data_IF_065964272237
#
_entry.id   IF_065964272237
#
_cell.length_a   1.000
_cell.length_b   1.000
_cell.length_c   1.000
_cell.angle_alpha   90.00
_cell.angle_beta   90.00
_cell.angle_gamma   90.00
#
_symmetry.space_group_name_H-M   'P 1'
#
loop_
_entity.id
_entity.type
_entity.pdbx_description
1 polymer ?
2 non-polymer ?
3 non-polymer ?
4 non-polymer ?
5 water ?
#
# COMPACT_ATOMS: atom_id res chain seq x y z
N UNK A 3 -3.26 -12.45 22.27
CA UNK A 3 -3.25 -12.83 20.87
C UNK A 3 -2.21 -13.92 20.59
N UNK A 4 -2.68 -15.15 20.41
CA UNK A 4 -1.79 -16.26 20.13
C UNK A 4 -1.27 -16.95 21.38
N UNK A 5 -0.47 -17.98 21.15
CA UNK A 5 0.15 -18.75 22.24
C UNK A 5 1.02 -17.81 23.05
N UNK A 6 1.26 -18.11 24.33
CA UNK A 6 2.06 -17.20 25.16
C UNK A 6 3.54 -17.22 24.75
N UNK A 7 4.25 -16.16 25.15
CA UNK A 7 5.58 -15.91 24.60
C UNK A 7 6.53 -17.08 24.83
N UNK A 8 6.43 -17.76 25.98
CA UNK A 8 7.35 -18.88 26.20
C UNK A 8 7.06 -20.04 25.27
N UNK A 9 5.79 -20.38 25.06
CA UNK A 9 5.44 -21.39 24.06
C UNK A 9 5.94 -20.97 22.68
N UNK A 10 5.76 -19.69 22.34
CA UNK A 10 6.18 -19.19 21.03
C UNK A 10 7.69 -19.28 20.85
N UNK A 11 8.45 -18.96 21.91
CA UNK A 11 9.90 -19.04 21.85
C UNK A 11 10.36 -20.48 21.68
N UNK A 12 9.73 -21.42 22.40
CA UNK A 12 10.08 -22.83 22.19
C UNK A 12 9.79 -23.25 20.75
N UNK A 13 8.63 -22.86 20.22
CA UNK A 13 8.27 -23.25 18.86
C UNK A 13 9.24 -22.64 17.83
N UNK A 14 9.71 -21.42 18.08
CA UNK A 14 10.65 -20.80 17.16
C UNK A 14 12.01 -21.48 17.21
N UNK A 15 12.47 -21.82 18.42
CA UNK A 15 13.69 -22.64 18.54
C UNK A 15 13.54 -23.92 17.73
N UNK A 16 12.42 -24.60 17.90
CA UNK A 16 12.16 -25.85 17.17
C UNK A 16 12.26 -25.61 15.66
N UNK A 17 11.55 -24.60 15.16
CA UNK A 17 11.56 -24.32 13.73
C UNK A 17 12.99 -24.06 13.26
N UNK A 18 13.75 -23.27 14.01
CA UNK A 18 15.06 -22.85 13.51
C UNK A 18 16.04 -24.01 13.52
N UNK A 19 15.92 -24.91 14.51
CA UNK A 19 16.73 -26.13 14.47
C UNK A 19 16.32 -27.02 13.30
N UNK A 20 15.03 -27.09 13.01
CA UNK A 20 14.59 -27.95 11.90
C UNK A 20 15.07 -27.40 10.56
N UNK A 21 14.97 -26.08 10.36
CA UNK A 21 15.37 -25.47 9.08
C UNK A 21 16.78 -25.88 8.68
N UNK A 22 17.65 -26.08 9.66
CA UNK A 22 19.06 -26.36 9.40
C UNK A 22 19.31 -27.82 9.03
N UNK A 23 18.32 -28.69 9.18
CA UNK A 23 18.46 -30.07 8.75
C UNK A 23 18.41 -30.14 7.23
N UNK A 24 19.31 -30.95 6.66
CA UNK A 24 19.34 -31.08 5.21
C UNK A 24 17.99 -31.56 4.70
N UNK A 25 17.35 -32.46 5.45
CA UNK A 25 16.01 -32.93 5.08
C UNK A 25 15.00 -31.79 4.96
N UNK A 26 15.29 -30.62 5.52
CA UNK A 26 14.35 -29.50 5.44
C UNK A 26 14.37 -28.83 4.07
N UNK A 27 15.48 -28.95 3.33
CA UNK A 27 15.66 -28.18 2.09
C UNK A 27 14.42 -28.04 1.22
N UNK A 28 13.68 -29.10 0.92
CA UNK A 28 12.53 -28.95 0.00
C UNK A 28 11.36 -28.19 0.60
N UNK A 29 11.36 -27.91 1.90
CA UNK A 29 10.24 -27.27 2.56
C UNK A 29 10.55 -25.86 3.07
N UNK A 30 11.77 -25.37 2.84
CA UNK A 30 12.13 -24.05 3.32
C UNK A 30 11.21 -22.96 2.77
N UNK A 31 10.79 -23.09 1.52
CA UNK A 31 10.00 -22.09 0.82
C UNK A 31 8.74 -22.71 0.28
N UNK A 32 7.78 -21.89 -0.16
CA UNK A 32 6.60 -22.44 -0.83
C UNK A 32 6.99 -23.09 -2.14
N UNK A 33 6.30 -24.17 -2.48
CA UNK A 33 6.49 -24.79 -3.79
C UNK A 33 6.06 -23.79 -4.86
N UNK A 34 6.82 -23.77 -5.96
CA UNK A 34 6.53 -22.89 -7.10
C UNK A 34 6.16 -23.78 -8.29
N UNK A 35 4.88 -24.10 -8.47
CA UNK A 35 4.50 -25.04 -9.54
C UNK A 35 4.88 -24.56 -10.94
N UNK A 36 5.00 -23.25 -11.16
CA UNK A 36 5.39 -22.78 -12.49
C UNK A 36 6.90 -22.89 -12.69
N UNK A 37 7.68 -22.47 -11.70
CA UNK A 37 9.13 -22.60 -11.84
C UNK A 37 9.55 -24.06 -12.03
N UNK A 38 8.80 -24.99 -11.44
CA UNK A 38 9.14 -26.41 -11.43
C UNK A 38 8.36 -27.21 -12.48
N UNK A 39 7.54 -26.55 -13.28
CA UNK A 39 6.82 -27.20 -14.38
C UNK A 39 5.96 -28.35 -13.88
N UNK A 40 5.28 -28.14 -12.76
CA UNK A 40 4.35 -29.14 -12.26
C UNK A 40 2.97 -28.51 -12.18
N UNK A 41 2.31 -28.31 -13.31
CA UNK A 41 1.06 -27.53 -13.32
C UNK A 41 -0.03 -28.12 -12.46
N UNK A 42 -0.06 -29.44 -12.28
CA UNK A 42 -1.13 -30.09 -11.53
C UNK A 42 -1.00 -29.90 -10.03
N UNK A 43 -0.04 -29.10 -9.54
CA UNK A 43 0.21 -29.06 -8.12
C UNK A 43 -0.94 -28.40 -7.37
N UNK A 44 -1.39 -27.24 -7.83
CA UNK A 44 -2.48 -26.54 -7.15
C UNK A 44 -3.84 -27.19 -7.38
N UNK A 45 -3.96 -28.12 -8.32
CA UNK A 45 -5.20 -28.88 -8.45
C UNK A 45 -5.28 -30.01 -7.43
N UNK A 46 -4.16 -30.72 -7.21
CA UNK A 46 -4.13 -31.77 -6.20
C UNK A 46 -4.02 -31.20 -4.79
N UNK A 47 -3.18 -30.19 -4.59
CA UNK A 47 -2.82 -29.69 -3.27
C UNK A 47 -3.63 -28.42 -3.04
N UNK A 48 -4.70 -28.55 -2.26
CA UNK A 48 -5.62 -27.45 -2.01
C UNK A 48 -5.09 -26.47 -0.97
N UNK A 49 -4.12 -26.88 -0.13
CA UNK A 49 -3.59 -26.03 0.93
C UNK A 49 -2.08 -26.22 1.02
N UNK A 50 -1.32 -25.49 0.20
CA UNK A 50 0.14 -25.58 0.29
C UNK A 50 0.65 -25.01 1.61
N UNK A 51 1.74 -25.60 2.10
CA UNK A 51 2.30 -25.22 3.39
C UNK A 51 3.82 -25.41 3.33
N UNK A 52 4.56 -24.56 4.04
CA UNK A 52 6.02 -24.62 3.99
C UNK A 52 6.59 -24.00 5.26
N UNK A 53 7.87 -24.28 5.52
CA UNK A 53 8.47 -23.84 6.78
C UNK A 53 8.49 -22.32 6.90
N UNK A 54 8.67 -21.61 5.79
CA UNK A 54 8.69 -20.15 5.83
C UNK A 54 7.33 -19.59 6.24
N UNK A 55 6.26 -20.14 5.66
CA UNK A 55 4.91 -19.72 6.03
C UNK A 55 4.65 -19.99 7.50
N UNK A 56 5.11 -21.14 8.00
CA UNK A 56 4.89 -21.48 9.40
C UNK A 56 5.62 -20.50 10.31
N UNK A 57 6.91 -20.27 10.02
CA UNK A 57 7.69 -19.33 10.82
C UNK A 57 7.05 -17.96 10.84
N UNK A 58 6.57 -17.49 9.70
CA UNK A 58 6.03 -16.13 9.64
C UNK A 58 4.65 -16.04 10.28
N UNK A 59 3.89 -17.14 10.30
CA UNK A 59 2.68 -17.16 11.12
C UNK A 59 3.04 -17.10 12.59
N UNK A 60 4.05 -17.86 13.00
CA UNK A 60 4.52 -17.85 14.38
C UNK A 60 4.84 -16.44 14.83
N UNK A 61 5.71 -15.76 14.07
CA UNK A 61 6.11 -14.41 14.44
C UNK A 61 4.93 -13.46 14.46
N UNK A 62 3.95 -13.67 13.57
CA UNK A 62 2.76 -12.83 13.52
C UNK A 62 1.78 -13.11 14.65
N UNK A 63 2.06 -14.09 15.52
CA UNK A 63 1.12 -14.52 16.55
C UNK A 63 -0.15 -15.08 15.94
N UNK A 64 -0.02 -15.76 14.79
CA UNK A 64 -1.15 -16.32 14.06
C UNK A 64 -1.46 -17.76 14.46
N UNK A 65 -0.76 -18.26 15.48
CA UNK A 65 -1.02 -19.62 16.01
C UNK A 65 -1.57 -19.49 17.43
N UNK A 66 -2.70 -20.14 17.71
CA UNK A 66 -3.36 -20.08 19.04
C UNK A 66 -3.06 -21.32 19.89
N UNK A 67 -2.60 -22.41 19.27
CA UNK A 67 -2.26 -23.66 19.99
C UNK A 67 -1.02 -24.28 19.37
N UNK A 68 -0.16 -24.97 20.14
CA UNK A 68 0.94 -25.73 19.52
C UNK A 68 0.43 -26.77 18.53
N UNK A 69 -0.79 -27.27 18.77
CA UNK A 69 -1.37 -28.26 17.88
C UNK A 69 -1.60 -27.69 16.48
N UNK A 70 -1.93 -26.40 16.37
CA UNK A 70 -2.03 -25.79 15.04
C UNK A 70 -0.71 -25.89 14.30
N UNK A 71 0.39 -25.55 14.97
CA UNK A 71 1.72 -25.66 14.35
C UNK A 71 1.96 -27.09 13.88
N UNK A 72 1.75 -28.05 14.77
CA UNK A 72 1.94 -29.45 14.39
C UNK A 72 1.07 -29.80 13.18
N UNK A 73 -0.17 -29.32 13.14
CA UNK A 73 -1.06 -29.62 12.03
C UNK A 73 -0.52 -29.06 10.72
N UNK A 74 -0.05 -27.81 10.75
CA UNK A 74 0.52 -27.24 9.53
C UNK A 74 1.70 -28.06 9.06
N UNK A 75 2.52 -28.55 9.99
CA UNK A 75 3.65 -29.41 9.66
C UNK A 75 3.18 -30.71 9.00
N UNK A 76 2.27 -31.41 9.68
CA UNK A 76 1.66 -32.61 9.12
C UNK A 76 1.17 -32.35 7.71
N UNK A 77 0.46 -31.22 7.52
CA UNK A 77 -0.10 -30.89 6.22
C UNK A 77 1.00 -30.71 5.20
N UNK A 78 2.08 -30.03 5.61
CA UNK A 78 3.25 -29.90 4.76
C UNK A 78 3.70 -31.26 4.23
N UNK A 79 3.71 -32.28 5.09
CA UNK A 79 4.15 -33.64 4.67
C UNK A 79 3.08 -34.33 3.83
N UNK A 80 1.81 -34.20 4.22
CA UNK A 80 0.72 -34.91 3.50
C UNK A 80 0.61 -34.33 2.08
N UNK A 81 0.99 -33.09 1.88
CA UNK A 81 1.01 -32.48 0.53
C UNK A 81 1.99 -33.24 -0.37
N UNK A 82 3.22 -33.43 0.10
CA UNK A 82 4.20 -34.17 -0.70
C UNK A 82 3.80 -35.64 -0.84
N UNK A 83 3.26 -36.25 0.22
CA UNK A 83 2.72 -37.59 0.10
C UNK A 83 1.71 -37.67 -1.04
N UNK A 84 0.83 -36.67 -1.12
CA UNK A 84 -0.28 -36.69 -2.07
C UNK A 84 0.18 -36.43 -3.49
N UNK A 85 1.16 -35.55 -3.67
CA UNK A 85 1.56 -35.16 -5.01
C UNK A 85 2.76 -35.92 -5.54
N UNK A 86 3.67 -36.37 -4.68
CA UNK A 86 4.83 -37.13 -5.13
C UNK A 86 4.72 -38.63 -4.86
N UNK A 87 3.76 -39.03 -4.04
CA UNK A 87 3.68 -40.41 -3.63
C UNK A 87 4.14 -40.58 -2.19
N UNK A 88 3.69 -41.68 -1.44
CA UNK A 88 4.10 -41.91 -0.05
C UNK A 88 5.57 -42.24 0.11
N UNK A 89 6.25 -42.67 -0.93
CA UNK A 89 7.63 -43.12 -0.76
C UNK A 89 8.63 -42.34 -1.61
N UNK A 90 8.18 -41.22 -2.00
CA UNK A 90 9.15 -40.41 -2.71
C UNK A 90 10.18 -39.82 -1.75
N UNK A 91 11.34 -39.48 -2.30
CA UNK A 91 12.43 -38.94 -1.50
C UNK A 91 11.98 -37.70 -0.75
N UNK A 92 11.34 -36.77 -1.45
CA UNK A 92 10.86 -35.54 -0.82
C UNK A 92 9.88 -35.87 0.31
N UNK A 93 9.00 -36.85 0.10
CA UNK A 93 8.04 -37.22 1.14
C UNK A 93 8.75 -37.78 2.37
N UNK A 94 9.76 -38.64 2.17
CA UNK A 94 10.48 -39.19 3.32
C UNK A 94 11.22 -38.10 4.07
N UNK A 95 11.80 -37.15 3.35
CA UNK A 95 12.44 -36.02 4.03
C UNK A 95 11.42 -35.23 4.84
N UNK A 96 10.23 -35.03 4.28
CA UNK A 96 9.15 -34.41 5.04
C UNK A 96 8.87 -35.17 6.32
N UNK A 97 8.81 -36.50 6.22
CA UNK A 97 8.51 -37.31 7.39
C UNK A 97 9.61 -37.16 8.44
N UNK A 98 10.86 -37.09 7.99
CA UNK A 98 11.99 -36.97 8.90
C UNK A 98 11.92 -35.65 9.66
N UNK A 99 11.68 -34.55 8.94
CA UNK A 99 11.63 -33.27 9.65
C UNK A 99 10.39 -33.20 10.52
N UNK A 100 9.29 -33.83 10.11
CA UNK A 100 8.11 -33.87 10.97
C UNK A 100 8.41 -34.60 12.27
N UNK A 101 9.16 -35.70 12.19
CA UNK A 101 9.54 -36.42 13.39
C UNK A 101 10.41 -35.55 14.28
N UNK A 102 11.43 -34.92 13.71
CA UNK A 102 12.30 -34.04 14.49
C UNK A 102 11.49 -32.94 15.16
N UNK A 103 10.53 -32.37 14.45
CA UNK A 103 9.77 -31.26 15.00
C UNK A 103 8.87 -31.72 16.14
N UNK A 104 8.31 -32.92 15.95
CA UNK A 104 7.49 -33.39 17.07
C UNK A 104 8.35 -33.68 18.30
N UNK A 105 9.41 -34.24 18.04
CA UNK A 105 10.34 -34.49 19.13
C UNK A 105 10.63 -33.20 19.90
N UNK A 106 10.96 -32.13 19.17
CA UNK A 106 11.20 -30.83 19.82
C UNK A 106 9.96 -30.37 20.58
N UNK A 107 8.79 -30.53 19.99
CA UNK A 107 7.56 -30.03 20.59
C UNK A 107 7.20 -30.78 21.86
N UNK A 108 7.63 -32.03 21.99
CA UNK A 108 7.41 -32.78 23.23
C UNK A 108 7.70 -31.95 24.47
N UNK A 109 8.78 -31.16 24.43
CA UNK A 109 9.22 -30.37 25.56
C UNK A 109 8.57 -28.99 25.60
N UNK A 110 7.50 -28.79 24.86
CA UNK A 110 6.81 -27.50 24.82
C UNK A 110 6.24 -27.16 26.21
N UNK A 111 6.70 -26.09 26.86
CA UNK A 111 6.13 -25.74 28.16
C UNK A 111 4.64 -25.46 28.06
N UNK A 112 3.95 -25.64 29.17
CA UNK A 112 2.51 -25.46 29.20
C UNK A 112 2.14 -23.98 29.25
N UNK A 113 0.91 -23.68 28.83
CA UNK A 113 0.37 -22.34 28.99
C UNK A 113 0.55 -21.85 30.42
N UNK A 114 0.10 -22.65 31.38
CA UNK A 114 -0.03 -22.26 32.79
C UNK A 114 -1.30 -21.41 32.96
N UNK B 3 -2.10 27.39 8.66
CA UNK B 3 -1.85 28.49 7.74
C UNK B 3 -2.33 28.17 6.31
N UNK B 4 -3.61 28.40 6.05
CA UNK B 4 -4.23 28.14 4.77
C UNK B 4 -5.67 28.60 4.76
N UNK B 5 -6.52 27.98 3.96
CA UNK B 5 -7.93 28.37 4.04
C UNK B 5 -8.46 28.05 5.42
N UNK B 6 -9.41 28.81 5.98
CA UNK B 6 -9.92 28.49 7.31
C UNK B 6 -10.46 27.07 7.38
N UNK B 7 -10.51 26.48 8.57
CA UNK B 7 -11.00 25.08 8.76
C UNK B 7 -12.38 24.80 8.14
N UNK B 8 -13.28 25.75 8.15
CA UNK B 8 -14.68 25.48 7.69
C UNK B 8 -14.73 25.35 6.17
N UNK B 9 -13.84 26.05 5.49
CA UNK B 9 -13.76 25.90 4.02
C UNK B 9 -13.00 24.62 3.71
N UNK B 10 -11.99 24.31 4.53
CA UNK B 10 -11.23 23.08 4.30
C UNK B 10 -12.11 21.85 4.46
N UNK B 11 -12.94 21.82 5.50
CA UNK B 11 -13.88 20.72 5.66
C UNK B 11 -14.76 20.57 4.43
N UNK B 12 -15.22 21.69 3.86
CA UNK B 12 -16.08 21.62 2.69
C UNK B 12 -15.33 21.04 1.50
N UNK B 13 -14.12 21.52 1.25
CA UNK B 13 -13.36 21.02 0.11
C UNK B 13 -13.02 19.54 0.30
N UNK B 14 -12.71 19.13 1.53
CA UNK B 14 -12.46 17.72 1.80
C UNK B 14 -13.70 16.87 1.55
N UNK B 15 -14.87 17.37 1.95
CA UNK B 15 -16.09 16.63 1.66
C UNK B 15 -16.31 16.50 0.16
N UNK B 16 -16.10 17.60 -0.58
CA UNK B 16 -16.24 17.55 -2.02
C UNK B 16 -15.31 16.50 -2.62
N UNK B 17 -14.06 16.49 -2.17
CA UNK B 17 -13.09 15.55 -2.70
C UNK B 17 -13.47 14.12 -2.35
N UNK B 18 -13.95 13.90 -1.12
CA UNK B 18 -14.35 12.56 -0.73
C UNK B 18 -15.51 12.07 -1.60
N UNK B 19 -16.47 12.95 -1.87
CA UNK B 19 -17.55 12.58 -2.79
C UNK B 19 -17.00 12.22 -4.17
N UNK B 20 -16.15 13.08 -4.72
CA UNK B 20 -15.61 12.84 -6.06
C UNK B 20 -14.86 11.51 -6.11
N UNK B 21 -14.06 11.22 -5.08
CA UNK B 21 -13.20 10.04 -5.10
C UNK B 21 -14.00 8.75 -5.24
N UNK B 22 -15.15 8.68 -4.58
CA UNK B 22 -15.94 7.41 -4.58
C UNK B 22 -16.61 7.18 -5.93
N UNK B 23 -16.69 8.20 -6.77
CA UNK B 23 -17.26 8.01 -8.12
C UNK B 23 -16.36 7.11 -8.97
N UNK B 24 -16.97 6.24 -9.77
CA UNK B 24 -16.21 5.36 -10.68
C UNK B 24 -15.55 6.23 -11.75
N UNK B 25 -16.23 7.28 -12.17
CA UNK B 25 -15.58 8.16 -13.13
C UNK B 25 -14.26 8.73 -12.62
N UNK B 26 -14.02 8.65 -11.31
CA UNK B 26 -12.81 9.21 -10.73
C UNK B 26 -11.63 8.26 -10.80
N UNK B 27 -11.83 7.01 -11.18
CA UNK B 27 -10.78 6.00 -11.05
C UNK B 27 -9.49 6.34 -11.79
N UNK B 28 -9.51 6.97 -12.97
CA UNK B 28 -8.24 7.30 -13.63
C UNK B 28 -7.47 8.42 -12.94
N UNK B 29 -8.11 9.19 -12.04
CA UNK B 29 -7.53 10.37 -11.42
C UNK B 29 -7.23 10.18 -9.93
N UNK B 30 -7.22 8.94 -9.45
CA UNK B 30 -7.08 8.71 -8.01
C UNK B 30 -5.66 8.95 -7.52
N UNK B 31 -4.65 8.63 -8.33
CA UNK B 31 -3.27 8.82 -7.91
C UNK B 31 -2.42 9.13 -9.13
N UNK B 32 -1.16 9.50 -8.93
CA UNK B 32 -0.32 9.90 -10.07
C UNK B 32 -0.33 8.88 -11.21
N UNK B 33 -0.38 9.40 -12.42
CA UNK B 33 -0.21 8.58 -13.62
C UNK B 33 1.14 7.89 -13.56
N UNK B 34 1.17 6.59 -13.84
CA UNK B 34 2.40 5.80 -13.90
C UNK B 34 2.74 5.54 -15.37
N UNK B 35 3.58 6.36 -16.00
CA UNK B 35 3.76 6.23 -17.46
C UNK B 35 4.45 4.95 -17.88
N UNK B 36 5.14 4.26 -16.97
CA UNK B 36 5.78 3.00 -17.32
C UNK B 36 4.77 1.87 -17.31
N UNK B 37 3.94 1.81 -16.27
CA UNK B 37 2.86 0.81 -16.25
C UNK B 37 1.96 0.94 -17.49
N UNK B 38 1.72 2.17 -17.94
CA UNK B 38 0.80 2.45 -19.04
C UNK B 38 1.49 2.55 -20.40
N UNK B 39 2.79 2.29 -20.46
CA UNK B 39 3.55 2.35 -21.72
C UNK B 39 3.24 3.63 -22.49
N UNK B 40 3.31 4.76 -21.80
CA UNK B 40 3.18 6.07 -22.42
C UNK B 40 4.43 6.87 -22.12
N UNK B 41 5.58 6.46 -22.65
CA UNK B 41 6.86 7.07 -22.22
C UNK B 41 6.98 8.56 -22.51
N UNK B 42 6.03 9.16 -23.20
CA UNK B 42 6.10 10.61 -23.54
C UNK B 42 5.09 11.45 -22.73
N UNK B 43 4.40 10.84 -21.78
CA UNK B 43 3.41 11.58 -20.95
C UNK B 43 4.06 12.81 -20.29
N UNK B 44 5.24 12.65 -19.68
CA UNK B 44 5.85 13.78 -18.99
C UNK B 44 6.45 14.78 -19.95
N UNK B 45 6.89 14.31 -21.12
CA UNK B 45 7.34 15.22 -22.15
C UNK B 45 6.27 16.23 -22.50
N UNK B 46 5.00 15.83 -22.38
CA UNK B 46 3.87 16.68 -22.71
C UNK B 46 3.20 17.31 -21.49
N UNK B 47 3.19 16.61 -20.36
CA UNK B 47 2.50 17.06 -19.16
C UNK B 47 3.56 17.57 -18.18
N UNK B 48 3.77 18.89 -18.16
CA UNK B 48 4.78 19.48 -17.30
C UNK B 48 4.34 19.57 -15.84
N UNK B 49 3.04 19.51 -15.55
CA UNK B 49 2.53 19.61 -14.18
C UNK B 49 1.46 18.55 -13.94
N UNK B 50 1.88 17.33 -13.63
CA UNK B 50 0.89 16.28 -13.30
C UNK B 50 0.11 16.65 -12.05
N UNK B 51 -1.18 16.30 -12.05
CA UNK B 51 -2.03 16.55 -10.90
C UNK B 51 -3.04 15.42 -10.77
N UNK B 52 -3.48 15.16 -9.55
CA UNK B 52 -4.37 14.05 -9.26
C UNK B 52 -5.05 14.26 -7.91
N UNK B 53 -6.00 13.36 -7.61
CA UNK B 53 -6.86 13.54 -6.44
C UNK B 53 -6.15 13.23 -5.13
N UNK B 54 -5.21 12.28 -5.14
CA UNK B 54 -4.42 12.02 -3.94
C UNK B 54 -3.63 13.26 -3.56
N UNK B 55 -2.96 13.85 -4.54
CA UNK B 55 -2.20 15.08 -4.33
C UNK B 55 -3.09 16.18 -3.78
N UNK B 56 -4.25 16.39 -4.39
CA UNK B 56 -5.16 17.45 -3.98
C UNK B 56 -5.60 17.24 -2.53
N UNK B 57 -6.06 16.02 -2.22
CA UNK B 57 -6.54 15.75 -0.87
C UNK B 57 -5.44 16.03 0.14
N UNK B 58 -4.29 15.45 -0.07
CA UNK B 58 -3.16 15.64 0.84
C UNK B 58 -2.77 17.12 0.95
N UNK B 59 -2.95 17.88 -0.09
CA UNK B 59 -2.57 19.30 -0.10
C UNK B 59 -3.54 20.07 0.79
N UNK B 60 -4.83 19.76 0.68
CA UNK B 60 -5.86 20.32 1.57
C UNK B 60 -5.49 19.97 3.01
N UNK B 61 -5.29 18.69 3.29
CA UNK B 61 -5.02 18.26 4.66
C UNK B 61 -3.78 18.94 5.25
N UNK B 62 -2.79 19.23 4.42
CA UNK B 62 -1.59 19.95 4.87
C UNK B 62 -1.82 21.46 4.99
N UNK B 63 -3.03 21.94 4.76
CA UNK B 63 -3.30 23.37 4.80
C UNK B 63 -2.52 24.11 3.71
N UNK B 64 -2.17 23.42 2.63
CA UNK B 64 -1.31 23.96 1.60
C UNK B 64 -2.07 24.71 0.51
N UNK B 65 -3.38 24.88 0.67
CA UNK B 65 -4.17 25.78 -0.16
C UNK B 65 -4.50 27.04 0.63
N UNK B 66 -4.34 28.19 -0.02
CA UNK B 66 -4.63 29.46 0.63
C UNK B 66 -5.95 30.08 0.21
N UNK B 67 -6.54 29.63 -0.90
CA UNK B 67 -7.84 30.08 -1.36
C UNK B 67 -8.54 28.90 -1.99
N UNK B 68 -9.89 28.90 -2.04
CA UNK B 68 -10.58 27.83 -2.76
C UNK B 68 -10.23 27.81 -4.24
N UNK B 69 -9.83 28.97 -4.79
CA UNK B 69 -9.47 29.03 -6.20
C UNK B 69 -8.20 28.22 -6.49
N UNK B 70 -7.29 28.10 -5.52
CA UNK B 70 -6.14 27.22 -5.73
C UNK B 70 -6.59 25.78 -5.89
N UNK B 71 -7.54 25.35 -5.07
CA UNK B 71 -8.11 24.01 -5.21
C UNK B 71 -8.73 23.85 -6.59
N UNK B 72 -9.55 24.83 -6.98
CA UNK B 72 -10.21 24.73 -8.29
C UNK B 72 -9.18 24.66 -9.41
N UNK B 73 -8.10 25.44 -9.31
CA UNK B 73 -7.07 25.44 -10.34
C UNK B 73 -6.40 24.08 -10.42
N UNK B 74 -6.11 23.47 -9.27
CA UNK B 74 -5.48 22.15 -9.31
C UNK B 74 -6.41 21.12 -9.95
N UNK B 75 -7.70 21.16 -9.62
CA UNK B 75 -8.65 20.23 -10.24
C UNK B 75 -8.70 20.44 -11.75
N UNK B 76 -8.84 21.69 -12.19
CA UNK B 76 -8.81 22.01 -13.61
C UNK B 76 -7.54 21.50 -14.27
N UNK B 77 -6.39 21.65 -13.60
CA UNK B 77 -5.14 21.17 -14.16
C UNK B 77 -5.18 19.66 -14.35
N UNK B 78 -5.70 18.95 -13.35
CA UNK B 78 -5.85 17.50 -13.48
C UNK B 78 -6.64 17.14 -14.73
N UNK B 79 -7.79 17.77 -14.94
CA UNK B 79 -8.60 17.38 -16.09
C UNK B 79 -7.97 17.84 -17.40
N UNK B 80 -7.36 19.03 -17.41
CA UNK B 80 -6.81 19.55 -18.65
C UNK B 80 -5.58 18.78 -19.09
N UNK B 81 -4.86 18.15 -18.14
CA UNK B 81 -3.78 17.26 -18.55
C UNK B 81 -4.31 16.14 -19.43
N UNK B 82 -5.44 15.54 -19.03
CA UNK B 82 -6.05 14.53 -19.89
C UNK B 82 -6.51 15.13 -21.21
N UNK B 83 -7.17 16.28 -21.16
CA UNK B 83 -7.59 16.95 -22.38
C UNK B 83 -6.42 17.10 -23.36
N UNK B 84 -5.27 17.52 -22.85
CA UNK B 84 -4.08 17.72 -23.68
C UNK B 84 -3.55 16.39 -24.20
N UNK B 85 -3.20 15.49 -23.28
CA UNK B 85 -2.48 14.28 -23.68
C UNK B 85 -3.39 13.32 -24.43
N UNK B 86 -4.53 12.97 -23.84
CA UNK B 86 -5.46 12.05 -24.47
C UNK B 86 -6.31 12.71 -25.54
N UNK B 87 -6.63 13.99 -25.36
CA UNK B 87 -7.54 14.68 -26.29
C UNK B 87 -8.83 15.13 -25.59
N UNK B 88 -9.55 16.13 -26.13
CA UNK B 88 -10.75 16.65 -25.48
C UNK B 88 -11.97 15.71 -25.48
N UNK B 89 -12.00 14.75 -26.39
CA UNK B 89 -13.17 13.86 -26.52
C UNK B 89 -12.84 12.47 -25.95
N UNK B 90 -11.57 12.21 -25.61
CA UNK B 90 -11.21 10.88 -25.16
C UNK B 90 -12.11 10.46 -24.01
N UNK B 91 -12.23 9.14 -23.82
CA UNK B 91 -13.11 8.61 -22.77
C UNK B 91 -12.64 9.08 -21.40
N UNK B 92 -11.35 8.93 -21.12
CA UNK B 92 -10.80 9.37 -19.83
C UNK B 92 -11.02 10.86 -19.62
N UNK B 93 -10.84 11.66 -20.67
CA UNK B 93 -11.02 13.10 -20.53
C UNK B 93 -12.47 13.44 -20.18
N UNK B 94 -13.42 12.70 -20.73
CA UNK B 94 -14.83 12.94 -20.41
C UNK B 94 -15.14 12.52 -18.97
N UNK B 95 -14.56 11.41 -18.52
CA UNK B 95 -14.69 11.04 -17.11
C UNK B 95 -14.19 12.17 -16.21
N UNK B 96 -13.04 12.74 -16.57
CA UNK B 96 -12.53 13.88 -15.83
C UNK B 96 -13.49 15.05 -15.83
N UNK B 97 -14.10 15.32 -16.99
CA UNK B 97 -15.07 16.42 -17.05
C UNK B 97 -16.25 16.16 -16.11
N UNK B 98 -16.69 14.90 -16.02
CA UNK B 98 -17.80 14.57 -15.14
C UNK B 98 -17.44 14.81 -13.67
N UNK B 99 -16.29 14.28 -13.24
CA UNK B 99 -15.92 14.50 -11.84
C UNK B 99 -15.68 15.98 -11.58
N UNK B 100 -15.17 16.71 -12.57
CA UNK B 100 -14.97 18.15 -12.41
C UNK B 100 -16.30 18.86 -12.22
N UNK B 101 -17.33 18.45 -12.96
CA UNK B 101 -18.65 19.04 -12.78
C UNK B 101 -19.18 18.75 -11.37
N UNK B 102 -19.03 17.51 -10.90
CA UNK B 102 -19.48 17.21 -9.54
C UNK B 102 -18.75 18.07 -8.51
N UNK B 103 -17.43 18.19 -8.66
CA UNK B 103 -16.62 18.99 -7.75
C UNK B 103 -17.05 20.46 -7.76
N UNK B 104 -17.28 21.01 -8.95
CA UNK B 104 -17.72 22.41 -9.03
C UNK B 104 -19.11 22.58 -8.44
N UNK B 105 -19.96 21.56 -8.54
CA UNK B 105 -21.28 21.67 -7.91
C UNK B 105 -21.13 21.76 -6.41
N UNK B 106 -20.19 21.01 -5.85
CA UNK B 106 -19.93 21.15 -4.42
C UNK B 106 -19.32 22.52 -4.09
N UNK B 107 -18.43 23.00 -4.96
CA UNK B 107 -17.75 24.27 -4.70
C UNK B 107 -18.70 25.46 -4.80
N UNK B 108 -19.78 25.31 -5.58
CA UNK B 108 -20.79 26.36 -5.61
C UNK B 108 -21.30 26.68 -4.22
N UNK B 109 -21.15 25.76 -3.26
CA UNK B 109 -21.65 25.92 -1.89
C UNK B 109 -20.56 26.15 -0.85
N UNK B 110 -19.34 26.46 -1.29
CA UNK B 110 -18.25 26.74 -0.37
C UNK B 110 -18.59 27.90 0.56
N UNK B 111 -18.67 27.69 1.87
CA UNK B 111 -18.95 28.81 2.78
C UNK B 111 -17.83 29.84 2.76
N UNK B 112 -18.21 31.10 2.93
CA UNK B 112 -17.23 32.17 2.99
C UNK B 112 -16.57 32.20 4.35
N UNK B 113 -15.40 32.84 4.41
CA UNK B 113 -14.67 32.97 5.68
C UNK B 113 -15.42 33.86 6.69
N UNK C 3 -10.58 -30.06 17.46
CA UNK C 3 -9.69 -29.18 16.69
C UNK C 3 -10.48 -28.21 15.82
N UNK C 4 -10.24 -26.92 16.02
CA UNK C 4 -10.94 -25.91 15.27
C UNK C 4 -12.13 -25.34 16.02
N UNK C 5 -12.58 -24.17 15.57
CA UNK C 5 -13.69 -23.48 16.24
C UNK C 5 -14.94 -24.33 16.13
N UNK C 6 -15.83 -24.31 17.12
CA UNK C 6 -17.01 -25.19 17.06
C UNK C 6 -17.89 -24.85 15.87
N UNK C 7 -18.73 -25.82 15.51
CA UNK C 7 -19.37 -25.81 14.20
C UNK C 7 -20.25 -24.58 14.00
N UNK C 8 -20.87 -24.07 15.07
CA UNK C 8 -21.73 -22.91 14.89
C UNK C 8 -20.93 -21.65 14.50
N UNK C 9 -19.77 -21.45 15.14
CA UNK C 9 -18.91 -20.34 14.75
C UNK C 9 -18.37 -20.53 13.34
N UNK C 10 -18.01 -21.76 12.98
CA UNK C 10 -17.50 -22.00 11.63
C UNK C 10 -18.57 -21.69 10.59
N UNK C 11 -19.82 -22.05 10.87
CA UNK C 11 -20.91 -21.73 9.95
C UNK C 11 -21.13 -20.22 9.86
N UNK C 12 -21.04 -19.50 10.98
CA UNK C 12 -21.15 -18.05 10.94
C UNK C 12 -20.05 -17.43 10.06
N UNK C 13 -18.81 -17.85 10.29
CA UNK C 13 -17.70 -17.36 9.46
C UNK C 13 -17.94 -17.67 7.98
N UNK C 14 -18.37 -18.89 7.68
CA UNK C 14 -18.54 -19.31 6.27
C UNK C 14 -19.69 -18.53 5.64
N UNK C 15 -20.77 -18.31 6.37
CA UNK C 15 -21.87 -17.47 5.85
C UNK C 15 -21.33 -16.07 5.52
N UNK C 16 -20.56 -15.47 6.42
CA UNK C 16 -19.98 -14.16 6.13
C UNK C 16 -19.10 -14.21 4.87
N UNK C 17 -18.29 -15.26 4.74
CA UNK C 17 -17.38 -15.35 3.60
C UNK C 17 -18.16 -15.50 2.30
N UNK C 18 -19.20 -16.34 2.29
CA UNK C 18 -19.99 -16.50 1.08
C UNK C 18 -20.82 -15.26 0.79
N UNK C 19 -21.13 -14.46 1.81
CA UNK C 19 -21.74 -13.17 1.57
C UNK C 19 -20.76 -12.22 0.88
N UNK C 20 -19.50 -12.23 1.33
CA UNK C 20 -18.51 -11.30 0.79
C UNK C 20 -18.12 -11.69 -0.63
N UNK C 21 -18.11 -12.98 -0.95
CA UNK C 21 -17.72 -13.39 -2.29
C UNK C 21 -18.71 -12.90 -3.34
N UNK C 22 -19.96 -12.68 -2.95
CA UNK C 22 -20.97 -12.16 -3.84
C UNK C 22 -20.83 -10.66 -4.11
N UNK C 23 -19.87 -10.01 -3.47
CA UNK C 23 -19.68 -8.56 -3.66
C UNK C 23 -18.70 -8.36 -4.82
N UNK C 24 -19.07 -7.51 -5.78
CA UNK C 24 -18.24 -7.22 -6.96
C UNK C 24 -16.87 -6.75 -6.48
N UNK C 25 -16.85 -6.03 -5.37
CA UNK C 25 -15.61 -5.51 -4.83
C UNK C 25 -14.68 -6.61 -4.35
N UNK C 26 -15.16 -7.84 -4.21
CA UNK C 26 -14.31 -8.94 -3.79
C UNK C 26 -13.56 -9.58 -4.96
N UNK C 27 -13.81 -9.13 -6.19
CA UNK C 27 -13.28 -9.83 -7.34
C UNK C 27 -11.76 -9.98 -7.35
N UNK C 28 -10.97 -8.99 -6.91
CA UNK C 28 -9.51 -9.16 -6.95
C UNK C 28 -8.95 -10.01 -5.82
N UNK C 29 -9.77 -10.36 -4.83
CA UNK C 29 -9.31 -11.09 -3.65
C UNK C 29 -9.87 -12.51 -3.59
N UNK C 30 -10.39 -13.03 -4.70
CA UNK C 30 -10.99 -14.36 -4.69
C UNK C 30 -9.95 -15.48 -4.67
N UNK C 31 -8.77 -15.24 -5.24
CA UNK C 31 -7.74 -16.27 -5.39
C UNK C 31 -6.38 -15.69 -5.10
N UNK C 32 -5.37 -16.52 -4.81
CA UNK C 32 -4.04 -16.01 -4.51
C UNK C 32 -3.50 -15.10 -5.61
N UNK C 33 -2.84 -14.03 -5.17
CA UNK C 33 -2.17 -13.13 -6.11
C UNK C 33 -1.13 -13.90 -6.92
N UNK C 34 -1.17 -13.76 -8.24
CA UNK C 34 -0.25 -14.45 -9.13
C UNK C 34 0.80 -13.45 -9.64
N UNK C 35 1.98 -13.40 -9.02
CA UNK C 35 2.97 -12.40 -9.46
C UNK C 35 3.32 -12.43 -10.94
N UNK C 36 3.51 -13.60 -11.54
CA UNK C 36 4.01 -13.65 -12.91
C UNK C 36 2.93 -13.18 -13.89
N UNK C 37 1.70 -13.66 -13.71
CA UNK C 37 0.62 -13.24 -14.60
C UNK C 37 0.40 -11.74 -14.55
N UNK C 38 0.67 -11.11 -13.42
CA UNK C 38 0.52 -9.67 -13.27
C UNK C 38 1.79 -8.90 -13.56
N UNK C 39 2.88 -9.58 -13.90
CA UNK C 39 4.17 -8.92 -14.13
C UNK C 39 4.56 -8.04 -12.94
N UNK C 40 4.70 -8.69 -11.78
CA UNK C 40 5.14 -8.02 -10.56
C UNK C 40 6.10 -8.94 -9.83
N UNK C 41 7.31 -9.14 -10.35
CA UNK C 41 8.18 -10.20 -9.83
C UNK C 41 8.64 -9.97 -8.39
N UNK C 42 8.43 -8.78 -7.83
CA UNK C 42 8.85 -8.50 -6.46
C UNK C 42 7.71 -8.55 -5.46
N UNK C 43 6.54 -9.05 -5.88
CA UNK C 43 5.40 -9.09 -4.95
C UNK C 43 5.79 -9.75 -3.64
N UNK C 44 6.44 -10.91 -3.70
CA UNK C 44 6.73 -11.68 -2.50
C UNK C 44 7.89 -11.09 -1.71
N UNK C 45 8.74 -10.27 -2.33
CA UNK C 45 9.75 -9.55 -1.55
C UNK C 45 9.10 -8.58 -0.57
N UNK C 46 7.97 -7.97 -0.95
CA UNK C 46 7.27 -7.02 -0.11
C UNK C 46 6.21 -7.68 0.75
N UNK C 47 5.48 -8.65 0.19
CA UNK C 47 4.34 -9.27 0.86
C UNK C 47 4.81 -10.61 1.41
N UNK C 48 5.20 -10.63 2.69
CA UNK C 48 5.75 -11.82 3.32
C UNK C 48 4.68 -12.87 3.63
N UNK C 49 3.43 -12.46 3.83
CA UNK C 49 2.36 -13.39 4.18
C UNK C 49 1.19 -13.19 3.22
N UNK C 50 1.27 -13.73 2.01
CA UNK C 50 0.14 -13.65 1.08
C UNK C 50 -1.13 -14.21 1.70
N UNK C 51 -2.25 -13.59 1.37
CA UNK C 51 -3.54 -14.10 1.81
C UNK C 51 -4.58 -13.79 0.74
N UNK C 52 -5.70 -14.50 0.82
CA UNK C 52 -6.77 -14.36 -0.15
C UNK C 52 -8.00 -15.08 0.39
N UNK C 53 -9.12 -14.89 -0.30
CA UNK C 53 -10.40 -15.42 0.18
C UNK C 53 -10.45 -16.92 0.07
N UNK C 54 -10.00 -17.47 -1.06
CA UNK C 54 -10.00 -18.91 -1.25
C UNK C 54 -9.25 -19.61 -0.11
N UNK C 55 -8.05 -19.13 0.18
CA UNK C 55 -7.28 -19.71 1.28
C UNK C 55 -8.06 -19.65 2.59
N UNK C 56 -8.77 -18.54 2.83
CA UNK C 56 -9.51 -18.39 4.08
C UNK C 56 -10.65 -19.41 4.16
N UNK C 57 -11.41 -19.55 3.07
CA UNK C 57 -12.53 -20.49 3.07
C UNK C 57 -12.03 -21.93 3.23
N UNK C 58 -10.93 -22.30 2.58
CA UNK C 58 -10.34 -23.64 2.72
C UNK C 58 -9.90 -23.87 4.18
N UNK C 59 -9.21 -22.92 4.77
CA UNK C 59 -8.78 -23.00 6.17
C UNK C 59 -10.00 -23.18 7.08
N UNK C 60 -11.04 -22.37 6.86
CA UNK C 60 -12.27 -22.58 7.60
C UNK C 60 -12.70 -24.03 7.53
N UNK C 61 -12.90 -24.53 6.29
CA UNK C 61 -13.41 -25.88 6.13
C UNK C 61 -12.45 -26.93 6.66
N UNK C 62 -11.15 -26.67 6.60
CA UNK C 62 -10.17 -27.61 7.12
C UNK C 62 -10.05 -27.57 8.64
N UNK C 63 -10.87 -26.77 9.32
CA UNK C 63 -10.84 -26.68 10.78
C UNK C 63 -9.51 -26.10 11.29
N UNK C 64 -8.91 -25.20 10.51
CA UNK C 64 -7.59 -24.68 10.82
C UNK C 64 -7.63 -23.32 11.49
N UNK C 65 -8.82 -22.84 11.87
CA UNK C 65 -8.96 -21.63 12.67
C UNK C 65 -9.35 -22.03 14.09
N UNK C 66 -8.61 -21.53 15.08
CA UNK C 66 -8.94 -21.80 16.47
C UNK C 66 -9.84 -20.73 17.09
N UNK C 67 -9.91 -19.55 16.50
CA UNK C 67 -10.77 -18.48 16.98
C UNK C 67 -11.34 -17.71 15.81
N UNK C 68 -12.47 -17.02 15.99
CA UNK C 68 -12.94 -16.09 14.95
C UNK C 68 -11.95 -14.97 14.68
N UNK C 69 -11.25 -14.52 15.73
CA UNK C 69 -10.29 -13.44 15.57
C UNK C 69 -9.23 -13.79 14.55
N UNK C 70 -8.85 -15.06 14.48
CA UNK C 70 -7.87 -15.48 13.47
C UNK C 70 -8.39 -15.22 12.06
N UNK C 71 -9.67 -15.53 11.83
CA UNK C 71 -10.26 -15.28 10.52
C UNK C 71 -10.23 -13.80 10.21
N UNK C 72 -10.67 -12.97 11.17
CA UNK C 72 -10.64 -11.53 10.92
C UNK C 72 -9.23 -11.05 10.63
N UNK C 73 -8.23 -11.63 11.31
CA UNK C 73 -6.85 -11.25 11.06
C UNK C 73 -6.40 -11.63 9.65
N UNK C 74 -6.80 -12.80 9.17
CA UNK C 74 -6.45 -13.16 7.79
C UNK C 74 -7.09 -12.22 6.79
N UNK C 75 -8.34 -11.84 7.03
CA UNK C 75 -9.02 -10.91 6.13
C UNK C 75 -8.29 -9.57 6.10
N UNK C 76 -7.99 -9.03 7.29
CA UNK C 76 -7.25 -7.78 7.39
C UNK C 76 -5.90 -7.89 6.70
N UNK C 77 -5.25 -9.05 6.79
CA UNK C 77 -3.95 -9.25 6.16
C UNK C 77 -4.07 -9.17 4.64
N UNK C 78 -5.13 -9.76 4.08
CA UNK C 78 -5.43 -9.60 2.66
C UNK C 78 -5.44 -8.13 2.26
N UNK C 79 -6.29 -7.37 2.94
CA UNK C 79 -6.47 -5.96 2.55
C UNK C 79 -5.18 -5.17 2.79
N UNK C 80 -4.50 -5.43 3.91
CA UNK C 80 -3.26 -4.73 4.23
C UNK C 80 -2.16 -5.05 3.23
N UNK C 81 -2.15 -6.28 2.70
CA UNK C 81 -1.20 -6.61 1.63
C UNK C 81 -1.42 -5.70 0.45
N UNK C 82 -2.67 -5.59 -0.01
CA UNK C 82 -2.90 -4.65 -1.11
C UNK C 82 -2.45 -3.24 -0.74
N UNK C 83 -2.73 -2.81 0.50
CA UNK C 83 -2.33 -1.47 0.91
C UNK C 83 -0.82 -1.27 0.88
N UNK C 84 -0.06 -2.31 1.18
CA UNK C 84 1.40 -2.16 1.21
C UNK C 84 2.01 -2.24 -0.18
N UNK C 85 1.45 -3.06 -1.07
CA UNK C 85 2.08 -3.19 -2.38
C UNK C 85 1.59 -2.12 -3.37
N UNK C 86 0.30 -1.81 -3.35
CA UNK C 86 -0.30 -0.90 -4.31
C UNK C 86 -0.51 0.49 -3.76
N UNK C 87 -0.20 0.70 -2.48
CA UNK C 87 -0.48 1.97 -1.85
C UNK C 87 -1.89 1.97 -1.30
N UNK C 88 -2.19 2.93 -0.41
CA UNK C 88 -3.49 2.94 0.27
C UNK C 88 -4.65 3.46 -0.55
N UNK C 89 -4.40 4.19 -1.64
CA UNK C 89 -5.48 4.78 -2.42
C UNK C 89 -5.74 4.07 -3.74
N UNK C 90 -5.05 2.96 -4.01
CA UNK C 90 -5.31 2.21 -5.23
C UNK C 90 -6.75 1.70 -5.24
N UNK C 91 -7.31 1.57 -6.45
CA UNK C 91 -8.66 1.05 -6.59
C UNK C 91 -8.80 -0.29 -5.86
N UNK C 92 -7.80 -1.17 -6.02
CA UNK C 92 -7.89 -2.50 -5.42
C UNK C 92 -7.87 -2.41 -3.90
N UNK C 93 -7.05 -1.52 -3.34
CA UNK C 93 -7.04 -1.34 -1.89
C UNK C 93 -8.38 -0.82 -1.39
N UNK C 94 -9.02 0.08 -2.14
CA UNK C 94 -10.34 0.56 -1.71
C UNK C 94 -11.38 -0.56 -1.80
N UNK C 95 -11.30 -1.40 -2.83
CA UNK C 95 -12.18 -2.56 -2.92
C UNK C 95 -11.99 -3.47 -1.72
N UNK C 96 -10.74 -3.72 -1.36
CA UNK C 96 -10.46 -4.50 -0.17
C UNK C 96 -11.04 -3.89 1.08
N UNK C 97 -10.92 -2.57 1.23
CA UNK C 97 -11.46 -1.89 2.40
C UNK C 97 -12.98 -2.04 2.47
N UNK C 98 -13.65 -1.93 1.32
CA UNK C 98 -15.11 -2.05 1.30
C UNK C 98 -15.54 -3.45 1.70
N UNK C 99 -14.91 -4.46 1.10
CA UNK C 99 -15.32 -5.81 1.46
C UNK C 99 -14.95 -6.11 2.91
N UNK C 100 -13.87 -5.52 3.41
CA UNK C 100 -13.50 -5.73 4.80
C UNK C 100 -14.53 -5.13 5.75
N UNK C 101 -15.05 -3.95 5.42
CA UNK C 101 -16.11 -3.36 6.24
C UNK C 101 -17.35 -4.25 6.25
N UNK C 102 -17.74 -4.74 5.06
CA UNK C 102 -18.89 -5.66 5.01
C UNK C 102 -18.63 -6.90 5.84
N UNK C 103 -17.40 -7.42 5.77
CA UNK C 103 -17.07 -8.63 6.49
C UNK C 103 -17.13 -8.41 8.00
N UNK C 104 -16.76 -7.22 8.46
CA UNK C 104 -16.78 -6.89 9.91
C UNK C 104 -18.22 -6.75 10.44
N UNK C 105 -19.14 -6.32 9.59
CA UNK C 105 -20.55 -6.24 10.01
C UNK C 105 -21.10 -7.65 10.20
N UNK C 106 -20.82 -8.52 9.24
CA UNK C 106 -21.26 -9.94 9.31
C UNK C 106 -20.58 -10.62 10.51
N UNK C 107 -19.34 -10.27 10.78
CA UNK C 107 -18.60 -10.99 11.83
C UNK C 107 -19.00 -10.49 13.23
N UNK C 108 -19.35 -9.22 13.36
CA UNK C 108 -19.67 -8.70 14.69
C UNK C 108 -20.73 -9.54 15.39
N UNK C 109 -21.54 -10.26 14.63
CA UNK C 109 -22.65 -11.09 15.11
C UNK C 109 -22.20 -12.42 15.70
N UNK C 110 -20.92 -12.75 15.63
CA UNK C 110 -20.42 -14.09 15.87
C UNK C 110 -20.84 -14.61 17.25
N UNK C 111 -21.37 -15.83 17.33
CA UNK C 111 -21.75 -16.40 18.64
C UNK C 111 -20.56 -16.94 19.41
N UNK C 112 -20.74 -17.05 20.72
CA UNK C 112 -19.65 -17.46 21.59
C UNK C 112 -19.31 -18.94 21.40
N UNK C 113 -18.13 -19.32 21.90
CA UNK C 113 -17.69 -20.71 21.82
C UNK C 113 -18.65 -21.62 22.59
N UNK C 114 -19.03 -21.23 23.80
CA UNK C 114 -19.98 -22.00 24.59
C UNK C 114 -21.10 -21.11 25.13
N UNK D 3 -4.03 36.04 -10.30
CA UNK D 3 -3.73 34.72 -9.66
C UNK D 3 -2.27 34.67 -9.21
N UNK D 4 -2.02 34.66 -7.91
CA UNK D 4 -0.62 34.44 -7.47
C UNK D 4 0.15 35.62 -6.93
N UNK D 5 1.32 35.36 -6.37
CA UNK D 5 2.21 36.41 -5.88
C UNK D 5 2.49 37.41 -6.99
N UNK D 6 2.80 38.67 -6.67
CA UNK D 6 3.05 39.66 -7.71
C UNK D 6 4.38 39.45 -8.42
N UNK D 7 4.49 40.04 -9.61
CA UNK D 7 5.59 39.71 -10.52
C UNK D 7 6.95 39.96 -9.88
N UNK D 8 7.09 41.04 -9.10
CA UNK D 8 8.40 41.36 -8.54
C UNK D 8 8.83 40.32 -7.51
N UNK D 9 7.87 39.71 -6.81
CA UNK D 9 8.20 38.61 -5.90
C UNK D 9 8.49 37.32 -6.65
N UNK D 10 7.60 36.97 -7.59
CA UNK D 10 7.75 35.72 -8.33
C UNK D 10 9.11 35.63 -9.00
N UNK D 11 9.58 36.73 -9.58
CA UNK D 11 10.86 36.68 -10.28
C UNK D 11 12.03 36.55 -9.31
N UNK D 12 11.92 37.17 -8.14
CA UNK D 12 12.94 36.97 -7.11
C UNK D 12 13.02 35.50 -6.74
N UNK D 13 11.86 34.89 -6.47
CA UNK D 13 11.84 33.48 -6.09
C UNK D 13 12.36 32.60 -7.23
N UNK D 14 12.04 32.96 -8.47
CA UNK D 14 12.52 32.16 -9.60
C UNK D 14 14.04 32.21 -9.70
N UNK D 15 14.62 33.40 -9.51
CA UNK D 15 16.08 33.51 -9.53
C UNK D 15 16.70 32.76 -8.36
N UNK D 16 16.05 32.80 -7.19
CA UNK D 16 16.58 32.07 -6.04
C UNK D 16 16.60 30.57 -6.32
N UNK D 17 15.50 30.05 -6.88
CA UNK D 17 15.44 28.65 -7.23
C UNK D 17 16.51 28.31 -8.27
N UNK D 18 16.69 29.18 -9.27
CA UNK D 18 17.67 28.93 -10.30
C UNK D 18 19.09 28.90 -9.73
N UNK D 19 19.36 29.76 -8.76
CA UNK D 19 20.63 29.71 -8.06
C UNK D 19 20.80 28.38 -7.33
N UNK D 20 19.77 27.98 -6.59
CA UNK D 20 19.84 26.73 -5.82
C UNK D 20 20.06 25.54 -6.76
N UNK D 21 19.44 25.56 -7.94
CA UNK D 21 19.52 24.41 -8.83
C UNK D 21 20.95 24.06 -9.16
N UNK D 22 21.80 25.06 -9.37
CA UNK D 22 23.16 24.84 -9.83
C UNK D 22 24.10 24.42 -8.70
N UNK D 23 23.62 24.34 -7.47
CA UNK D 23 24.44 23.81 -6.39
C UNK D 23 24.56 22.30 -6.52
N UNK D 24 25.79 21.80 -6.52
CA UNK D 24 26.06 20.37 -6.48
C UNK D 24 25.18 19.70 -5.42
N UNK D 25 25.10 20.33 -4.24
CA UNK D 25 24.27 19.84 -3.15
C UNK D 25 22.82 19.63 -3.57
N UNK D 26 22.38 20.27 -4.65
CA UNK D 26 20.98 20.16 -5.06
C UNK D 26 20.71 18.97 -5.95
N UNK D 27 21.73 18.29 -6.46
CA UNK D 27 21.52 17.20 -7.41
C UNK D 27 20.44 16.21 -6.98
N UNK D 28 20.36 15.75 -5.72
CA UNK D 28 19.32 14.77 -5.36
C UNK D 28 17.92 15.34 -5.32
N UNK D 29 17.77 16.66 -5.41
CA UNK D 29 16.46 17.30 -5.27
C UNK D 29 15.98 17.94 -6.58
N UNK D 30 16.76 17.80 -7.66
CA UNK D 30 16.45 18.51 -8.90
C UNK D 30 15.13 18.07 -9.51
N UNK D 31 14.76 16.80 -9.35
CA UNK D 31 13.58 16.26 -10.01
C UNK D 31 12.77 15.40 -9.06
N UNK D 32 11.53 15.05 -9.42
CA UNK D 32 10.72 14.20 -8.55
C UNK D 32 11.21 12.76 -8.56
N UNK D 33 10.79 12.03 -7.53
CA UNK D 33 11.08 10.60 -7.50
C UNK D 33 10.30 9.91 -8.61
N UNK D 34 10.96 8.99 -9.31
CA UNK D 34 10.39 8.12 -10.33
C UNK D 34 8.98 7.67 -9.97
N UNK D 35 7.96 8.05 -10.74
CA UNK D 35 6.57 7.68 -10.44
C UNK D 35 6.18 6.27 -10.91
N UNK D 36 6.99 5.28 -10.56
CA UNK D 36 6.77 3.91 -10.98
C UNK D 36 6.23 3.10 -9.81
N UNK D 37 5.50 2.02 -10.13
CA UNK D 37 4.78 1.26 -9.11
C UNK D 37 5.72 0.72 -8.04
N UNK D 38 6.91 0.27 -8.44
CA UNK D 38 7.89 -0.22 -7.47
C UNK D 38 8.15 0.81 -6.37
N UNK D 39 8.20 2.10 -6.73
CA UNK D 39 8.49 3.13 -5.76
C UNK D 39 7.33 3.45 -4.83
N UNK D 40 6.27 2.66 -4.88
CA UNK D 40 5.13 2.87 -3.98
C UNK D 40 5.45 2.22 -2.63
N UNK D 41 5.83 0.95 -2.59
CA UNK D 41 6.26 0.36 -1.30
C UNK D 41 7.67 0.73 -0.90
N UNK D 42 8.47 1.30 -1.80
CA UNK D 42 9.82 1.70 -1.45
C UNK D 42 9.87 3.11 -0.88
N UNK D 43 9.04 4.03 -1.39
CA UNK D 43 9.17 5.43 -1.05
C UNK D 43 7.83 6.13 -0.80
N UNK D 44 6.95 6.09 -1.80
CA UNK D 44 5.72 6.86 -1.71
C UNK D 44 4.86 6.45 -0.53
N UNK D 45 4.96 5.19 -0.09
CA UNK D 45 4.20 4.76 1.08
C UNK D 45 4.63 5.50 2.35
N UNK D 46 5.84 6.05 2.38
CA UNK D 46 6.33 6.74 3.57
C UNK D 46 6.32 8.25 3.43
N UNK D 47 6.40 8.75 2.22
CA UNK D 47 6.48 10.18 1.95
C UNK D 47 5.16 10.60 1.31
N UNK D 48 4.25 11.14 2.13
CA UNK D 48 2.90 11.41 1.64
C UNK D 48 2.86 12.54 0.62
N UNK D 49 3.72 13.54 0.77
CA UNK D 49 3.77 14.69 -0.13
C UNK D 49 5.20 14.86 -0.61
N UNK D 50 5.60 14.15 -1.67
CA UNK D 50 6.90 14.40 -2.29
C UNK D 50 6.98 15.84 -2.79
N UNK D 51 8.20 16.35 -2.90
CA UNK D 51 8.43 17.70 -3.39
C UNK D 51 9.84 17.78 -3.94
N UNK D 52 10.05 18.67 -4.91
CA UNK D 52 11.35 18.80 -5.55
C UNK D 52 11.51 20.19 -6.14
N UNK D 53 12.76 20.53 -6.47
CA UNK D 53 13.06 21.86 -7.01
C UNK D 53 12.29 22.12 -8.31
N UNK D 54 12.31 21.16 -9.23
CA UNK D 54 11.62 21.36 -10.51
C UNK D 54 10.13 21.61 -10.30
N UNK D 55 9.50 20.86 -9.40
CA UNK D 55 8.09 21.09 -9.13
C UNK D 55 7.84 22.50 -8.61
N UNK D 56 8.72 22.98 -7.71
CA UNK D 56 8.61 24.34 -7.20
C UNK D 56 8.74 25.36 -8.33
N UNK D 57 9.72 25.17 -9.21
CA UNK D 57 9.96 26.12 -10.29
C UNK D 57 8.77 26.18 -11.23
N UNK D 58 8.26 25.01 -11.65
CA UNK D 58 7.11 25.00 -12.53
C UNK D 58 5.86 25.55 -11.86
N UNK D 59 5.75 25.41 -10.53
CA UNK D 59 4.64 26.04 -9.81
C UNK D 59 4.77 27.54 -9.82
N UNK D 60 5.99 28.04 -9.58
CA UNK D 60 6.23 29.48 -9.67
C UNK D 60 5.82 30.01 -11.03
N UNK D 61 6.24 29.33 -12.10
CA UNK D 61 5.94 29.84 -13.44
C UNK D 61 4.47 29.76 -13.77
N UNK D 62 3.72 28.88 -13.10
CA UNK D 62 2.29 28.72 -13.31
C UNK D 62 1.45 29.70 -12.49
N UNK D 63 2.08 30.49 -11.64
CA UNK D 63 1.37 31.39 -10.73
C UNK D 63 0.58 30.63 -9.68
N UNK D 64 1.05 29.43 -9.33
CA UNK D 64 0.34 28.55 -8.41
C UNK D 64 0.74 28.75 -6.95
N UNK D 65 1.56 29.74 -6.64
CA UNK D 65 1.89 30.12 -5.27
C UNK D 65 1.18 31.43 -4.94
N UNK D 66 0.40 31.42 -3.86
CA UNK D 66 -0.35 32.62 -3.46
C UNK D 66 0.44 33.53 -2.54
N UNK D 67 1.35 32.98 -1.73
CA UNK D 67 2.19 33.74 -0.83
C UNK D 67 3.61 33.23 -0.93
N UNK D 68 4.60 34.05 -0.56
CA UNK D 68 5.97 33.54 -0.47
C UNK D 68 6.12 32.40 0.53
N UNK D 69 5.36 32.46 1.62
CA UNK D 69 5.43 31.42 2.64
C UNK D 69 5.07 30.05 2.07
N UNK D 70 4.18 30.00 1.07
CA UNK D 70 3.89 28.74 0.42
C UNK D 70 5.14 28.14 -0.21
N UNK D 71 5.92 28.97 -0.90
CA UNK D 71 7.16 28.49 -1.51
C UNK D 71 8.10 27.98 -0.42
N UNK D 72 8.25 28.75 0.64
CA UNK D 72 9.09 28.31 1.74
C UNK D 72 8.65 26.95 2.27
N UNK D 73 7.34 26.77 2.43
CA UNK D 73 6.82 25.50 2.94
C UNK D 73 7.16 24.37 2.00
N UNK D 74 7.06 24.60 0.68
CA UNK D 74 7.37 23.51 -0.24
C UNK D 74 8.87 23.15 -0.20
N UNK D 75 9.74 24.15 -0.13
CA UNK D 75 11.18 23.87 0.00
C UNK D 75 11.45 23.07 1.28
N UNK D 76 10.90 23.54 2.40
CA UNK D 76 11.07 22.82 3.66
C UNK D 76 10.53 21.41 3.58
N UNK D 77 9.40 21.23 2.90
CA UNK D 77 8.82 19.90 2.76
C UNK D 77 9.76 19.00 1.98
N UNK D 78 10.37 19.54 0.94
CA UNK D 78 11.34 18.78 0.16
C UNK D 78 12.50 18.31 1.05
N UNK D 79 12.98 19.17 1.95
CA UNK D 79 14.09 18.79 2.82
C UNK D 79 13.63 17.81 3.90
N UNK D 80 12.43 18.03 4.46
CA UNK D 80 11.95 17.18 5.54
C UNK D 80 11.64 15.78 5.04
N UNK D 81 11.13 15.67 3.81
CA UNK D 81 10.97 14.36 3.19
C UNK D 81 12.27 13.59 3.26
N UNK D 82 13.38 14.26 2.95
CA UNK D 82 14.65 13.56 2.93
C UNK D 82 15.06 13.18 4.35
N UNK D 83 14.96 14.12 5.28
CA UNK D 83 15.31 13.79 6.65
C UNK D 83 14.52 12.58 7.14
N UNK D 84 13.26 12.44 6.70
CA UNK D 84 12.44 11.33 7.16
C UNK D 84 12.78 10.02 6.45
N UNK D 85 13.03 10.06 5.15
CA UNK D 85 13.32 8.83 4.42
C UNK D 85 14.74 8.33 4.65
N UNK D 86 15.69 9.24 4.84
CA UNK D 86 17.10 8.86 4.98
C UNK D 86 17.65 9.13 6.38
N UNK D 87 16.86 9.69 7.28
CA UNK D 87 17.34 9.95 8.62
C UNK D 87 18.15 11.23 8.70
N UNK D 88 18.31 11.75 9.91
CA UNK D 88 18.83 13.13 10.05
C UNK D 88 20.29 13.28 9.67
N UNK D 89 21.08 12.21 9.69
CA UNK D 89 22.52 12.32 9.46
C UNK D 89 22.95 11.82 8.09
N UNK D 90 22.00 11.45 7.23
CA UNK D 90 22.34 11.05 5.87
C UNK D 90 22.99 12.21 5.13
N UNK D 91 23.95 11.88 4.26
CA UNK D 91 24.63 12.92 3.48
C UNK D 91 23.62 13.72 2.68
N UNK D 92 22.67 13.03 2.05
CA UNK D 92 21.66 13.71 1.26
C UNK D 92 20.85 14.67 2.13
N UNK D 93 20.55 14.29 3.37
CA UNK D 93 19.79 15.17 4.24
C UNK D 93 20.59 16.45 4.54
N UNK D 94 21.84 16.27 4.56
CA UNK D 94 22.71 17.39 4.88
C UNK D 94 22.84 18.35 3.69
N UNK D 95 22.82 17.75 2.47
CA UNK D 95 22.72 18.53 1.24
C UNK D 95 21.40 19.31 1.19
N UNK D 96 20.31 18.65 1.59
CA UNK D 96 19.03 19.34 1.68
C UNK D 96 19.12 20.54 2.60
N UNK D 97 19.74 20.36 3.76
CA UNK D 97 19.87 21.47 4.71
C UNK D 97 20.71 22.60 4.13
N UNK D 98 21.75 22.25 3.39
CA UNK D 98 22.61 23.28 2.81
C UNK D 98 21.87 24.11 1.77
N UNK D 99 21.18 23.43 0.84
CA UNK D 99 20.46 24.19 -0.17
C UNK D 99 19.28 24.93 0.46
N UNK D 100 18.74 24.42 1.57
CA UNK D 100 17.71 25.15 2.29
C UNK D 100 18.26 26.42 2.91
N UNK D 101 19.46 26.35 3.48
CA UNK D 101 20.09 27.56 4.03
C UNK D 101 20.35 28.57 2.92
N UNK D 102 20.78 28.09 1.75
CA UNK D 102 21.00 28.99 0.63
C UNK D 102 19.69 29.65 0.19
N UNK D 103 18.63 28.84 0.08
CA UNK D 103 17.33 29.38 -0.31
C UNK D 103 16.81 30.36 0.72
N UNK D 104 17.06 30.11 2.00
CA UNK D 104 16.60 31.03 3.03
C UNK D 104 17.38 32.34 2.98
N UNK D 105 18.68 32.27 2.71
CA UNK D 105 19.45 33.49 2.50
C UNK D 105 18.86 34.30 1.34
N UNK D 106 18.55 33.63 0.22
CA UNK D 106 17.92 34.32 -0.91
C UNK D 106 16.60 34.95 -0.50
N UNK D 107 15.73 34.19 0.15
CA UNK D 107 14.39 34.69 0.49
C UNK D 107 14.45 35.76 1.60
N UNK D 108 15.61 36.02 2.18
CA UNK D 108 15.75 37.11 3.19
C UNK D 108 15.55 38.44 2.47
N UNK D 109 15.85 38.47 1.18
CA UNK D 109 15.76 39.71 0.39
C UNK D 109 14.55 39.62 -0.54
N UNK D 110 13.56 38.82 -0.18
CA UNK D 110 12.30 38.79 -0.97
C UNK D 110 11.63 40.16 -0.84
N UNK D 111 11.30 40.85 -1.94
CA UNK D 111 10.57 42.12 -1.84
C UNK D 111 9.18 41.91 -1.28
N UNK D 112 8.64 42.98 -0.71
CA UNK D 112 7.26 42.96 -0.22
C UNK D 112 6.29 43.17 -1.37
N UNK D 113 5.10 42.59 -1.23
CA UNK D 113 4.10 42.76 -2.29
C UNK D 113 3.71 44.22 -2.42
N UNK D 114 3.57 44.92 -1.30
CA UNK D 114 3.13 46.31 -1.30
C UNK D 114 1.83 46.44 -2.08
#
# INVERSE_FOLDING_TARGET
>A
GAMGIPQHQQKHALMAIKAVKRLKDARPFLQPVDPVALNIPLYFNFIKRPMDLQTIERKLNANAYETPEQITEDFNLMVENSAKFNGPTAVITQMGRNIQAAFEKHMLNMPAKD
>B
GAMGIPQHQQKHALMAIKAVKRLKDARPFLQPVDPVALNIPLYFNFIKRPMDLQTIERKLNANAYETPEQITEDFNLMVENSAKFNGPTAVITQMGRNIQAAFEKHMLNMPAKD
>C
GAMGIPQHQQKHALMAIKAVKRLKDARPFLQPVDPVALNIPLYFNFIKRPMDLQTIERKLNANAYETPEQITEDFNLMVENSAKFNGPTAVITQMGRNIQAAFEKHMLNMPAKD
>D
GAMGIPQHQQKHALMAIKAVKRLKDARPFLQPVDPVALNIPLYFNFIKRPMDLQTIERKLNANAYETPEQITEDFNLMVENSAKFNGPTAVITQMGRNIQAAFEKHMLNMPAKD
#
